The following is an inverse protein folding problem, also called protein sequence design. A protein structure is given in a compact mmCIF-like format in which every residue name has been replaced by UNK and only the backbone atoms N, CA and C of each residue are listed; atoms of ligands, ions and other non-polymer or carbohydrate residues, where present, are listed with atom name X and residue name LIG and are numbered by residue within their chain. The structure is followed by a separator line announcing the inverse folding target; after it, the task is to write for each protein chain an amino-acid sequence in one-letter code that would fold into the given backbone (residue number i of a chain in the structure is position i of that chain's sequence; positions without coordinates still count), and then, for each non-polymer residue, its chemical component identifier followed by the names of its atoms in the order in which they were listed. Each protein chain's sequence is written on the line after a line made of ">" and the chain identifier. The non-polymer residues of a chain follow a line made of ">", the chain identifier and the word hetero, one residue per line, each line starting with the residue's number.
data_IF_757269608254
#
_entry.id   IF_757269608254
#
_cell.length_a   1.000
_cell.length_b   1.000
_cell.length_c   1.000
_cell.angle_alpha   90.00
_cell.angle_beta   90.00
_cell.angle_gamma   90.00
#
_symmetry.space_group_name_H-M   'P 1'
#
loop_
_entity.id
_entity.type
_entity.pdbx_description
1 polymer ?
#
# COMPACT_ATOMS: atom_id res chain seq x y z
N UNK A 1 -9.03 -3.60 -38.34
CA UNK A 1 -8.30 -2.00 -38.17
C UNK A 1 -7.18 -2.44 -36.89
N UNK A 2 -6.49 -2.37 -36.84
CA UNK A 2 -5.34 -2.51 -35.61
C UNK A 2 -4.39 -1.51 -35.22
N UNK A 3 -4.13 -1.09 -34.13
CA UNK A 3 -2.92 -0.27 -33.66
C UNK A 3 -2.39 0.01 -34.19
N UNK A 4 -1.18 -1.43 -34.53
CA UNK A 4 -0.34 -1.78 -35.24
C UNK A 4 -0.51 -0.92 -36.80
N UNK A 5 -1.38 -1.60 -37.30
CA UNK A 5 -1.50 -1.61 -38.59
C UNK A 5 -1.54 0.56 -38.79
N UNK A 6 -1.76 0.92 -37.82
CA UNK A 6 -2.07 2.64 -37.87
C UNK A 6 -0.63 3.18 -37.42
N UNK A 7 -0.03 2.22 -36.78
CA UNK A 7 1.15 2.75 -36.30
C UNK A 7 2.32 2.93 -37.89
N UNK A 8 1.97 1.62 -38.74
CA UNK A 8 2.78 1.36 -39.55
C UNK A 8 2.29 2.57 -40.46
N UNK A 9 1.27 3.28 -40.79
CA UNK A 9 0.34 3.93 -41.44
C UNK A 9 0.94 5.68 -41.64
N UNK A 10 0.89 5.80 -39.98
CA UNK A 10 1.56 7.08 -39.79
C UNK A 10 2.79 7.11 -40.04
N UNK A 11 3.77 6.16 -39.93
CA UNK A 11 5.37 6.19 -39.54
C UNK A 11 5.32 6.00 -41.27
N UNK A 12 4.74 5.71 -42.30
CA UNK A 12 5.16 5.82 -43.83
C UNK A 12 4.56 7.21 -44.22
N UNK A 13 3.80 7.78 -43.67
CA UNK A 13 3.52 9.02 -43.95
C UNK A 13 4.56 9.83 -43.89
N UNK A 14 5.37 9.89 -42.37
CA UNK A 14 6.24 10.50 -42.04
C UNK A 14 7.22 10.68 -42.58
N UNK A 15 8.19 9.03 -43.00
CA UNK A 15 9.19 8.05 -43.39
C UNK A 15 9.59 7.94 -44.65
N UNK A 16 8.16 8.30 -45.34
CA UNK A 16 7.98 8.03 -47.13
C UNK A 16 8.48 7.04 -47.69
N UNK A 17 9.27 5.77 -46.70
CA UNK A 17 9.58 4.85 -47.50
C UNK A 17 9.25 3.44 -46.94
N UNK A 18 8.98 2.19 -47.19
CA UNK A 18 8.60 0.95 -46.48
C UNK A 18 9.93 0.99 -45.83
N UNK A 19 11.03 0.69 -46.41
CA UNK A 19 11.99 0.70 -45.84
C UNK A 19 12.52 1.31 -44.53
N UNK A 20 12.45 2.84 -44.78
CA UNK A 20 12.67 3.67 -43.76
C UNK A 20 11.68 3.33 -42.74
N UNK A 21 10.17 2.95 -42.57
CA UNK A 21 9.75 2.30 -41.50
C UNK A 21 9.57 1.15 -40.89
N UNK A 22 10.34 -0.41 -41.68
CA UNK A 22 10.86 -1.14 -41.00
C UNK A 22 11.98 -1.22 -40.46
N UNK A 23 13.07 -0.20 -41.04
CA UNK A 23 14.39 0.42 -39.85
C UNK A 23 13.95 1.13 -38.56
N UNK A 24 12.87 2.05 -38.46
CA UNK A 24 12.46 2.73 -37.30
C UNK A 24 11.43 2.00 -36.67
N UNK A 25 10.73 0.37 -36.95
CA UNK A 25 10.06 -0.41 -35.89
C UNK A 25 10.67 -1.79 -35.63
N UNK A 26 12.05 -1.58 -36.09
CA UNK A 26 13.01 -3.31 -36.16
C UNK A 26 11.95 -4.42 -36.64
N UNK A 27 11.46 -3.95 -37.57
CA UNK A 27 10.57 -5.04 -38.53
C UNK A 27 11.33 -5.58 -40.16
N UNK A 28 11.07 -6.37 -40.42
CA UNK A 28 10.94 -6.71 -42.37
C UNK A 28 10.28 -5.74 -43.07
N UNK A 29 10.50 -5.46 -44.19
CA UNK A 29 9.80 -4.66 -45.44
C UNK A 29 8.80 -5.41 -45.64
N UNK A 30 9.31 -6.83 -45.76
CA UNK A 30 7.57 -7.56 -45.94
C UNK A 30 6.66 -7.66 -44.56
N UNK A 31 6.94 -7.35 -43.40
CA UNK A 31 6.27 -7.22 -42.61
C UNK A 31 5.61 -6.01 -42.29
N UNK A 32 5.87 -4.86 -43.17
CA UNK A 32 5.24 -3.66 -42.99
C UNK A 32 4.41 -3.64 -44.60
N UNK A 33 5.02 -3.90 -45.48
CA UNK A 33 3.89 -4.30 -46.79
C UNK A 33 2.59 -5.12 -46.47
N UNK A 34 2.72 -6.40 -45.25
CA UNK A 34 1.83 -6.93 -45.60
C UNK A 34 0.52 -6.36 -44.30
N UNK A 35 0.92 -5.62 -43.21
CA UNK A 35 0.03 -4.72 -42.54
C UNK A 35 -0.70 -3.84 -42.92
N UNK A 36 0.45 -2.92 -44.38
CA UNK A 36 -0.72 -2.00 -45.33
C UNK A 36 -1.06 -2.63 -45.45
N UNK A 37 -1.37 -4.01 -46.56
CA UNK A 37 -1.81 -4.10 -46.97
C UNK A 37 -3.12 -5.01 -46.27
N UNK A 38 -3.24 -5.38 -45.22
CA UNK A 38 -4.40 -5.57 -44.42
C UNK A 38 -5.00 -4.53 -44.05
N UNK A 39 -4.25 -3.09 -43.49
CA UNK A 39 -5.32 -1.97 -43.52
C UNK A 39 -6.25 -1.59 -44.50
N UNK A 40 -5.54 -1.42 -45.66
CA UNK A 40 -5.94 -0.97 -47.13
C UNK A 40 -7.40 -1.69 -47.22
N UNK A 41 -6.88 -3.31 -46.89
CA UNK A 41 -8.51 -4.43 -47.32
C UNK A 41 -9.79 -4.05 -45.99
N UNK A 42 -8.96 -3.75 -44.95
CA UNK A 42 -10.04 -3.54 -43.79
C UNK A 42 -10.27 -2.05 -44.00
N UNK A 43 -10.10 -0.87 -44.30
CA UNK A 43 -10.47 0.59 -45.01
C UNK A 43 -11.37 -0.02 -46.52
N UNK A 44 -11.03 -0.48 -47.28
CA UNK A 44 -11.83 -0.76 -48.06
C UNK A 44 -11.70 -0.13 -48.90
N UNK A 45 -10.59 1.11 -49.33
CA UNK A 45 -9.73 1.60 -49.79
C UNK A 45 -8.71 2.03 -50.32
N UNK A 46 -8.04 2.47 -51.29
CA UNK A 46 -6.36 2.14 -51.15
C UNK A 46 -6.42 3.51 -50.51
N UNK A 47 -4.86 3.37 -49.50
CA UNK A 47 -4.52 4.19 -48.48
C UNK A 47 -3.01 4.62 -49.47
N UNK A 48 -2.63 3.49 -49.93
CA UNK A 48 -1.55 4.45 -50.47
C UNK A 48 -0.83 4.35 -52.01
N UNK A 49 -0.19 4.89 -52.66
CA UNK A 49 -0.58 5.02 -53.93
C UNK A 49 1.41 5.09 -54.37
N UNK A 50 1.69 4.37 -55.51
CA UNK A 50 3.46 4.37 -56.09
C UNK A 50 3.11 5.88 -56.51
N UNK A 51 4.36 6.68 -56.33
CA UNK A 51 5.11 7.81 -56.80
C UNK A 51 6.40 7.81 -57.13
N UNK A 52 6.07 7.56 -58.71
CA UNK A 52 7.75 6.68 -58.74
C UNK A 52 7.89 5.85 -58.41
N UNK A 53 9.18 5.97 -57.61
CA UNK A 53 10.49 4.49 -56.92
C UNK A 53 9.39 4.82 -55.77
N UNK A 54 8.77 5.57 -55.12
CA UNK A 54 8.42 5.62 -53.65
C UNK A 54 6.64 5.14 -53.20
N UNK A 55 6.24 4.72 -52.33
CA UNK A 55 5.43 4.55 -51.71
C UNK A 55 4.85 5.83 -51.18
N UNK A 56 3.93 6.51 -51.85
CA UNK A 56 3.43 7.89 -50.73
C UNK A 56 1.76 7.83 -50.64
N UNK A 57 1.44 8.34 -49.61
CA UNK A 57 -0.27 8.11 -48.77
C UNK A 57 -1.08 8.67 -49.76
N UNK A 58 -2.11 8.00 -50.15
CA UNK A 58 -3.23 9.13 -50.87
C UNK A 58 -4.03 9.62 -49.84
N UNK A 59 -5.07 10.70 -50.72
CA UNK A 59 -5.92 11.44 -49.11
C UNK A 59 -6.46 10.23 -48.47
N UNK A 60 -7.36 9.51 -48.51
CA UNK A 60 -8.14 8.56 -47.71
C UNK A 60 -6.26 8.11 -46.74
N UNK A 61 -5.39 7.60 -46.83
CA UNK A 61 -4.37 7.36 -46.34
C UNK A 61 -4.16 8.21 -45.33
N UNK A 62 -3.56 9.76 -45.85
CA UNK A 62 -3.75 11.10 -45.19
C UNK A 62 -4.42 11.18 -44.18
N UNK A 63 -5.86 11.13 -44.42
CA UNK A 63 -6.79 10.96 -43.08
C UNK A 63 -6.87 9.88 -42.16
N UNK A 64 -6.73 8.67 -43.02
CA UNK A 64 -6.92 7.47 -42.12
C UNK A 64 -5.42 7.73 -41.17
N UNK A 65 -3.73 7.84 -41.28
CA UNK A 65 -2.85 8.25 -40.63
C UNK A 65 -2.93 9.25 -39.44
N UNK A 66 -4.11 10.34 -39.43
CA UNK A 66 -4.23 11.45 -38.95
C UNK A 66 -4.92 10.92 -37.98
N UNK A 67 -6.13 10.39 -38.14
CA UNK A 67 -6.90 9.68 -37.08
C UNK A 67 -6.58 8.73 -36.07
N UNK A 68 -5.57 7.92 -36.97
CA UNK A 68 -4.67 6.85 -36.28
C UNK A 68 -3.96 7.29 -35.50
N UNK A 69 -3.34 8.33 -35.48
CA UNK A 69 -2.36 8.97 -34.39
C UNK A 69 -3.23 9.38 -33.45
N UNK A 70 -4.57 9.77 -33.70
CA UNK A 70 -5.22 10.54 -32.08
C UNK A 70 -5.42 8.87 -31.49
N UNK A 71 -5.59 7.93 -31.76
CA UNK A 71 -6.04 6.57 -31.14
C UNK A 71 -4.28 6.38 -30.78
N UNK A 72 -3.32 6.26 -31.33
CA UNK A 72 -2.00 6.08 -30.83
C UNK A 72 -1.81 7.04 -29.35
N UNK A 73 -1.93 8.08 -29.81
CA UNK A 73 -2.37 9.21 -28.17
C UNK A 73 -2.81 8.34 -27.51
N UNK A 74 -4.24 8.57 -27.05
CA UNK A 74 -4.97 8.13 -26.33
C UNK A 74 -4.60 6.30 -25.71
N UNK A 75 -4.40 5.57 -26.46
CA UNK A 75 -3.58 4.79 -26.23
C UNK A 75 -2.17 4.55 -25.46
N UNK A 76 -1.31 5.36 -25.24
CA UNK A 76 -0.09 5.92 -24.57
C UNK A 76 -0.74 6.88 -23.89
N UNK A 77 -1.84 7.67 -23.57
CA UNK A 77 -2.03 8.24 -22.67
C UNK A 77 -3.17 7.13 -21.29
N UNK A 78 -3.57 6.61 -21.98
CA UNK A 78 -4.10 5.62 -21.15
C UNK A 78 -2.90 4.57 -20.18
N UNK A 79 -1.98 4.33 -20.94
CA UNK A 79 -0.64 3.91 -20.54
C UNK A 79 -0.21 4.53 -19.53
N UNK A 80 0.02 5.83 -19.44
CA UNK A 80 0.72 6.62 -18.78
C UNK A 80 -0.26 7.33 -17.46
N UNK A 81 -1.72 7.25 -17.83
CA UNK A 81 -2.40 7.19 -16.57
C UNK A 81 -2.49 6.26 -16.08
N UNK A 82 -2.39 5.18 -16.04
CA UNK A 82 -1.84 3.32 -15.53
C UNK A 82 -0.62 3.71 -14.39
N UNK A 83 0.26 4.40 -15.55
CA UNK A 83 1.47 4.44 -14.41
C UNK A 83 1.60 5.41 -13.56
N UNK A 84 1.37 6.61 -13.64
CA UNK A 84 1.30 7.65 -12.53
C UNK A 84 0.11 7.94 -11.55
N UNK A 85 -0.81 6.43 -11.99
CA UNK A 85 -1.74 5.69 -10.69
C UNK A 85 -0.96 5.18 -9.83
N UNK A 86 -0.04 4.09 -10.48
CA UNK A 86 0.82 3.28 -9.46
C UNK A 86 2.04 4.09 -9.15
N UNK A 87 2.81 4.94 -10.04
CA UNK A 87 3.70 5.43 -9.32
C UNK A 87 3.32 7.19 -8.58
N UNK A 88 2.24 7.17 -7.80
CA UNK A 88 1.77 8.47 -7.32
C UNK A 88 2.46 7.76 -5.93
N UNK A 89 3.54 8.42 -5.39
CA UNK A 89 3.87 7.57 -3.83
C UNK A 89 2.91 8.41 -2.77
N UNK A 90 1.85 9.69 -2.73
CA UNK A 90 1.02 10.04 -2.08
C UNK A 90 0.09 9.35 -2.15
N UNK A 91 -0.44 8.61 -3.07
CA UNK A 91 -1.62 7.93 -3.48
C UNK A 91 -2.09 7.57 -1.96
N UNK A 92 -2.93 7.12 -1.77
CA UNK A 92 -4.16 7.00 -0.23
C UNK A 92 -4.45 5.70 -0.28
N UNK A 93 -3.59 4.69 0.75
CA UNK A 93 -3.90 3.39 0.89
C UNK A 93 -4.68 3.30 2.31
N UNK A 94 -5.05 2.36 1.99
CA UNK A 94 -6.33 1.25 2.95
C UNK A 94 -5.68 0.25 3.02
N UNK A 95 -5.38 0.27 5.35
CA UNK A 95 -5.11 -0.56 5.99
C UNK A 95 -6.37 -0.98 6.77
N UNK A 96 -6.65 -2.58 6.94
CA UNK A 96 -7.07 -3.00 7.84
C UNK A 96 -6.60 -4.08 8.80
N UNK A 97 -6.48 -4.58 10.02
CA UNK A 97 -6.42 -4.98 11.28
C UNK A 97 -7.39 -6.00 11.62
N UNK A 98 -7.09 -6.63 12.55
CA UNK A 98 -7.56 -6.94 13.83
C UNK A 98 -7.23 -6.66 15.07
N UNK A 99 -8.22 -6.44 15.61
CA UNK A 99 -8.14 -5.52 17.30
C UNK A 99 -6.80 -5.50 17.47
N UNK A 100 -5.95 -6.85 17.81
CA UNK A 100 -4.75 -6.64 18.83
C UNK A 100 -3.43 -5.85 17.71
N UNK A 101 -3.60 -6.39 16.39
CA UNK A 101 -2.46 -6.04 15.68
C UNK A 101 -2.64 -4.53 15.21
N UNK A 102 -4.14 -4.00 15.02
CA UNK A 102 -4.13 -2.99 14.97
C UNK A 102 -4.05 -1.77 16.15
N UNK A 103 -4.42 -2.23 17.62
CA UNK A 103 -3.81 -1.60 18.35
C UNK A 103 -1.69 -1.41 19.02
N UNK A 104 -1.72 -2.20 18.23
CA UNK A 104 -0.28 -2.44 18.44
C UNK A 104 0.69 -1.65 17.22
N UNK A 105 -0.09 -1.41 15.85
CA UNK A 105 0.78 -1.63 15.05
C UNK A 105 0.49 0.26 14.49
N UNK A 106 -1.12 0.32 14.40
CA UNK A 106 -1.65 1.65 13.60
C UNK A 106 -1.16 2.70 13.91
N UNK A 107 -0.84 2.89 15.22
CA UNK A 107 -0.05 3.94 15.98
C UNK A 107 1.23 3.87 15.66
N UNK A 108 2.26 3.81 15.71
CA UNK A 108 3.68 3.41 15.32
C UNK A 108 3.65 3.76 14.02
N UNK A 109 2.86 3.10 13.35
CA UNK A 109 2.53 3.43 11.29
C UNK A 109 2.51 4.72 10.75
N UNK A 110 0.87 5.24 11.62
CA UNK A 110 0.80 6.59 11.61
C UNK A 110 2.12 7.40 11.93
N UNK A 111 2.73 7.35 13.29
CA UNK A 111 3.72 8.18 13.31
C UNK A 111 4.74 8.34 12.69
N UNK A 112 5.72 7.30 12.18
CA UNK A 112 6.26 6.94 11.24
C UNK A 112 6.02 7.87 9.66
N UNK A 113 4.64 8.07 9.45
CA UNK A 113 4.76 8.33 7.89
C UNK A 113 4.59 9.92 8.31
N UNK A 114 4.10 10.43 9.54
CA UNK A 114 3.80 11.54 9.71
C UNK A 114 5.54 12.47 10.07
N UNK A 115 6.28 11.50 10.77
CA UNK A 115 7.75 12.59 11.14
C UNK A 115 8.41 12.27 9.45
N UNK A 116 8.12 11.34 8.70
CA UNK A 116 8.57 11.57 7.28
C UNK A 116 7.99 12.79 6.30
N UNK A 117 7.08 13.28 6.81
CA UNK A 117 6.45 14.35 5.93
C UNK A 117 7.04 16.00 6.91
N UNK A 118 7.78 15.63 7.97
CA UNK A 118 7.97 16.88 8.56
C UNK A 118 9.32 16.81 8.13
N UNK A 119 9.95 15.84 8.23
CA UNK A 119 11.32 16.26 7.86
C UNK A 119 11.91 16.81 6.28
N UNK A 120 10.73 16.39 5.31
CA UNK A 120 11.14 16.72 4.17
C UNK A 120 10.30 18.26 4.14
N UNK A 121 9.55 18.94 5.07
CA UNK A 121 9.00 20.60 5.53
C UNK A 121 10.01 21.44 6.01
N UNK A 122 11.13 20.62 6.46
CA UNK A 122 12.40 21.99 7.10
C UNK A 122 13.09 22.85 6.47
N UNK A 123 13.76 22.56 5.21
CA UNK A 123 14.49 23.02 4.33
C UNK A 123 14.16 24.53 4.12
N UNK A 124 13.45 25.17 4.77
CA UNK A 124 13.10 26.68 4.11
C UNK A 124 12.24 27.50 5.47
N UNK A 125 13.52 27.88 6.56
CA UNK A 125 13.69 28.60 7.42
C UNK A 125 14.82 29.32 8.64
N UNK A 126 16.08 29.37 7.78
CA UNK A 126 17.51 29.65 8.61
C UNK A 126 17.18 31.62 8.45
N UNK A 127 16.79 31.66 9.93
CA UNK A 127 16.33 33.01 9.69
C UNK A 127 18.30 34.07 9.51
N UNK A 128 18.06 34.82 9.31
CA UNK A 128 19.17 36.13 9.26
C UNK A 128 18.68 36.66 10.71
N UNK A 129 19.08 36.79 11.60
CA UNK A 129 19.40 37.94 12.96
C UNK A 129 20.24 38.65 12.75
N UNK A 130 20.42 40.10 11.85
CA UNK A 130 21.30 40.79 11.70
C UNK A 130 20.56 42.15 12.44
N UNK A 131 21.20 42.20 13.94
CA UNK A 131 20.74 43.45 14.69
C UNK A 131 21.56 44.86 14.33
N UNK A 132 20.83 45.92 14.19
CA UNK A 132 21.34 46.98 13.90
C UNK A 132 20.95 48.15 14.58
N UNK A 133 20.94 48.37 15.29
CA UNK A 133 21.00 50.10 15.90
C UNK A 133 21.40 51.28 15.20
N UNK A 134 20.46 52.47 15.25
CA UNK A 134 20.61 53.86 14.86
C UNK A 134 19.15 54.94 14.75
N UNK A 135 19.29 56.29 15.07
CA UNK A 135 18.01 56.25 16.00
C UNK A 135 17.76 58.24 14.53
N UNK A 136 16.77 58.29 14.56
CA UNK A 136 16.85 60.03 14.52
C UNK A 136 15.91 60.46 13.32
N UNK A 137 14.95 61.41 13.42
CA UNK A 137 14.68 62.23 12.02
C UNK A 137 13.92 62.77 11.99
N UNK A 138 13.13 63.79 11.95
CA UNK A 138 11.79 63.94 11.52
C UNK A 138 11.31 64.78 10.21
N UNK A 139 10.37 64.80 9.88
CA UNK A 139 9.52 65.72 8.73
C UNK A 139 10.54 65.97 7.01
N UNK A 140 9.94 65.92 6.34
CA UNK A 140 8.73 66.79 5.81
C UNK A 140 8.00 66.95 4.07
N UNK A 141 7.19 67.19 3.75
CA UNK A 141 6.15 67.11 2.71
C UNK A 141 6.50 67.01 1.53
N UNK A 142 5.60 66.80 0.49
CA UNK A 142 6.03 66.60 -0.86
C UNK A 142 5.00 66.07 -1.85
N UNK A 143 4.14 67.31 -2.21
CA UNK A 143 2.92 66.87 -3.33
C UNK A 143 4.03 66.57 -4.57
N UNK A 144 3.25 65.96 -5.52
CA UNK A 144 3.62 65.82 -6.93
C UNK A 144 2.94 65.04 -8.01
N UNK A 145 1.35 65.64 -8.46
CA UNK A 145 0.82 65.48 -9.17
C UNK A 145 1.84 64.43 -10.80
N UNK A 146 0.40 63.73 -11.71
CA UNK A 146 0.18 63.67 -13.06
C UNK A 146 1.19 63.00 -13.82
N UNK A 147 0.77 62.09 -14.98
CA UNK A 147 1.30 61.21 -15.74
C UNK A 147 0.38 59.72 -16.49
N UNK A 148 -0.63 59.99 -17.59
CA UNK A 148 -1.02 59.16 -18.51
C UNK A 148 -0.77 59.00 -19.29
N UNK A 149 -0.37 57.76 -19.40
CA UNK A 149 0.01 57.10 -20.86
C UNK A 149 -0.55 55.97 -21.66
N UNK A 150 -0.90 55.75 -22.47
CA UNK A 150 -1.61 54.78 -22.60
C UNK A 150 -0.82 53.87 -23.77
N UNK A 151 -1.38 52.55 -24.25
CA UNK A 151 -1.03 52.02 -25.73
C UNK A 151 0.31 51.24 -26.03
N UNK A 152 -0.11 50.00 -26.11
CA UNK A 152 1.31 49.15 -26.73
C UNK A 152 0.80 47.66 -26.95
N UNK A 153 0.30 47.10 -28.29
CA UNK A 153 -0.24 45.54 -28.48
C UNK A 153 1.51 45.16 -28.95
N UNK A 154 1.09 43.58 -28.95
CA UNK A 154 1.11 42.51 -29.86
C UNK A 154 2.03 41.75 -29.45
N UNK A 155 2.10 40.44 -29.57
CA UNK A 155 2.95 39.59 -30.11
C UNK A 155 3.88 38.55 -29.18
N UNK A 156 3.61 37.48 -28.62
CA UNK A 156 3.70 35.94 -30.01
C UNK A 156 5.05 35.95 -29.68
N UNK A 157 5.18 35.11 -28.10
CA UNK A 157 6.50 34.15 -28.14
C UNK A 157 6.20 32.23 -28.14
N UNK A 158 6.38 31.62 -28.88
CA UNK A 158 6.34 30.40 -28.96
C UNK A 158 7.38 29.51 -27.55
N UNK A 159 6.77 28.96 -26.60
CA UNK A 159 7.32 28.46 -25.07
C UNK A 159 7.83 27.06 -25.66
N UNK A 160 9.20 26.90 -26.58
CA UNK A 160 10.15 25.61 -26.41
C UNK A 160 10.95 25.34 -24.99
N UNK A 161 9.68 24.85 -24.46
CA UNK A 161 10.21 24.17 -23.01
C UNK A 161 10.08 22.34 -22.73
N UNK A 162 11.24 22.29 -23.50
CA UNK A 162 11.93 20.48 -23.26
C UNK A 162 12.65 21.24 -21.78
N UNK A 163 12.23 20.74 -20.64
CA UNK A 163 12.49 20.53 -19.58
C UNK A 163 12.16 19.41 -19.33
N UNK A 164 13.41 18.33 -19.58
CA UNK A 164 13.80 16.89 -18.67
C UNK A 164 14.20 17.79 -17.53
N UNK A 165 13.22 17.60 -16.47
CA UNK A 165 13.47 17.70 -15.31
C UNK A 165 13.10 16.35 -14.66
N UNK A 166 14.46 15.35 -14.88
CA UNK A 166 14.50 14.22 -13.60
C UNK A 166 14.70 14.66 -12.24
N UNK A 167 13.34 15.00 -11.56
CA UNK A 167 13.66 15.23 -10.66
C UNK A 167 13.50 14.37 -9.33
N UNK A 168 14.46 14.44 -8.96
CA UNK A 168 14.81 13.04 -8.05
C UNK A 168 13.71 13.28 -6.73
N UNK A 169 12.43 12.15 -7.12
CA UNK A 169 11.33 12.43 -6.11
C UNK A 169 11.56 13.00 -4.54
N UNK A 170 10.92 13.96 -4.43
CA UNK A 170 10.84 14.87 -3.26
C UNK A 170 9.53 14.19 -2.36
N UNK A 171 9.76 13.92 -1.18
CA UNK A 171 8.84 13.92 -0.07
C UNK A 171 7.25 13.28 -0.19
N UNK A 172 6.84 12.95 -1.26
CA UNK A 172 5.44 12.66 -0.94
C UNK A 172 5.28 11.58 -0.19
N UNK A 173 4.66 11.63 1.01
CA UNK A 173 3.95 10.84 1.96
C UNK A 173 2.76 10.10 1.50
N UNK A 174 2.50 8.59 1.42
CA UNK A 174 1.24 8.04 1.56
C UNK A 174 0.41 8.59 2.62
N UNK A 175 -0.54 8.66 2.21
CA UNK A 175 -2.08 8.94 2.69
C UNK A 175 -2.56 7.89 3.37
N UNK A 176 -3.06 7.64 5.06
CA UNK A 176 -3.46 6.25 5.05
C UNK A 176 -4.96 6.70 5.29
N UNK A 177 -5.71 5.34 5.21
CA UNK A 177 -7.10 4.89 5.99
C UNK A 177 -7.08 3.84 6.87
N UNK A 178 -7.05 3.90 7.82
CA UNK A 178 -6.97 2.78 8.61
C UNK A 178 -8.38 2.19 8.82
N UNK A 179 -8.75 0.78 9.43
CA UNK A 179 -9.94 0.55 9.77
C UNK A 179 -9.82 -1.13 10.84
N UNK A 180 -10.55 -1.34 11.48
CA UNK A 180 -10.50 -2.95 12.57
C UNK A 180 -11.66 -3.66 11.41
N UNK A 181 -11.27 -4.62 11.27
CA UNK A 181 -11.74 -6.12 11.22
C UNK A 181 -11.66 -7.56 11.48
N UNK A 182 -12.41 -8.03 12.75
CA UNK A 182 -12.23 -8.69 13.14
C UNK A 182 -12.99 -10.04 13.04
N UNK A 183 -12.47 -10.52 11.78
CA UNK A 183 -13.53 -11.94 11.34
C UNK A 183 -12.45 -13.23 11.60
N UNK A 184 -13.28 -14.17 11.49
CA UNK A 184 -12.75 -15.37 11.12
C UNK A 184 -11.53 -15.57 10.39
N UNK A 185 -11.03 -16.98 10.21
CA UNK A 185 -9.79 -16.79 9.59
C UNK A 185 -10.29 -17.05 7.70
N UNK A 186 -11.40 -17.63 7.54
CA UNK A 186 -11.67 -17.46 6.61
C UNK A 186 -12.39 -16.11 5.78
N UNK A 187 -12.95 -15.19 6.82
CA UNK A 187 -13.14 -13.89 6.65
C UNK A 187 -12.11 -13.38 5.50
N UNK A 188 -10.86 -12.86 6.05
CA UNK A 188 -9.38 -12.44 5.52
C UNK A 188 -9.53 -12.09 4.19
N UNK A 189 -9.13 -13.28 3.11
CA UNK A 189 -9.09 -12.87 2.03
C UNK A 189 -10.42 -12.48 1.05
N UNK A 190 -11.33 -12.33 1.59
CA UNK A 190 -12.65 -10.88 1.05
C UNK A 190 -12.29 -9.72 1.90
N UNK A 191 -11.71 -9.35 2.26
CA UNK A 191 -11.56 -8.07 2.88
C UNK A 191 -10.53 -6.99 1.90
N UNK A 192 -9.35 -7.95 0.88
CA UNK A 192 -8.66 -7.81 0.01
C UNK A 192 -9.30 -7.07 -1.20
N UNK A 193 -10.50 -7.12 -1.22
CA UNK A 193 -11.85 -6.34 -2.44
C UNK A 193 -12.24 -5.08 -1.48
N UNK A 194 -11.93 -4.57 -0.21
CA UNK A 194 -12.09 -3.28 0.05
C UNK A 194 -11.01 -2.79 0.80
N UNK A 195 -9.98 -3.26 1.08
CA UNK A 195 -8.77 -2.77 1.48
C UNK A 195 -7.57 -2.96 0.28
N UNK A 196 -6.90 -2.05 0.67
CA UNK A 196 -5.31 -1.94 0.04
C UNK A 196 -4.19 -3.19 0.53
N UNK A 197 -4.17 -3.60 1.71
CA UNK A 197 -3.41 -3.95 2.72
C UNK A 197 -4.73 -4.89 3.88
N UNK A 198 -4.22 -6.07 4.00
CA UNK A 198 -5.29 -6.79 5.50
C UNK A 198 -4.06 -7.64 5.91
N UNK A 199 -3.98 -6.84 7.12
CA UNK A 199 -3.44 -7.83 8.54
C UNK A 199 -4.19 -9.09 8.61
N UNK A 200 -4.03 -10.03 8.33
CA UNK A 200 -4.60 -11.85 8.94
C UNK A 200 -4.03 -12.42 9.72
N UNK A 201 -4.60 -13.39 10.15
CA UNK A 201 -3.87 -13.88 11.22
C UNK A 201 -4.78 -15.35 11.05
N UNK A 202 -4.00 -16.50 11.07
CA UNK A 202 -4.16 -17.69 11.04
C UNK A 202 -3.33 -18.41 12.15
N UNK A 203 -3.91 -19.86 12.84
CA UNK A 203 -2.90 -20.82 13.45
C UNK A 203 -2.01 -21.45 12.29
N UNK A 204 -0.73 -21.79 12.69
CA UNK A 204 0.10 -22.17 12.27
C UNK A 204 0.19 -23.35 11.60
N UNK A 205 -0.90 -24.08 12.15
CA UNK A 205 -1.20 -25.33 11.33
C UNK A 205 -2.08 -25.54 10.79
N UNK A 206 -3.22 -24.25 10.42
CA UNK A 206 -4.13 -24.07 9.79
C UNK A 206 -4.08 -23.90 8.31
N UNK A 207 -4.98 -24.11 7.42
CA UNK A 207 -4.96 -24.33 5.84
C UNK A 207 -4.20 -22.50 5.19
N UNK A 208 -3.36 -22.83 4.44
CA UNK A 208 -2.65 -21.65 4.34
C UNK A 208 -3.84 -20.82 3.27
N UNK A 209 -3.52 -19.22 3.03
CA UNK A 209 -4.11 -18.39 2.10
C UNK A 209 -4.28 -18.98 0.62
N UNK A 210 -5.64 -18.60 0.47
CA UNK A 210 -5.95 -18.51 -1.42
C UNK A 210 -4.64 -17.93 -1.89
N UNK A 211 -4.08 -18.28 -2.61
CA UNK A 211 -2.75 -17.06 -3.62
C UNK A 211 -3.03 -17.36 -5.37
N UNK A 212 -4.08 -17.55 -5.81
CA UNK A 212 -4.78 -17.25 -6.97
C UNK A 212 -4.95 -15.98 -7.47
N UNK A 213 -5.40 -15.03 -6.47
CA UNK A 213 -5.64 -13.70 -6.73
C UNK A 213 -4.88 -13.01 -5.48
N UNK A 214 -4.39 -13.20 -4.25
CA UNK A 214 -3.40 -12.46 -3.02
C UNK A 214 -2.15 -12.84 -3.53
N UNK A 215 -1.57 -11.70 -3.07
CA UNK A 215 -0.11 -11.77 -2.83
C UNK A 215 0.19 -12.11 -1.13
N UNK A 216 0.35 -12.98 -0.73
CA UNK A 216 0.40 -13.19 1.07
C UNK A 216 2.26 -12.67 1.27
N UNK A 217 2.46 -12.25 1.83
CA UNK A 217 3.63 -11.39 2.82
C UNK A 217 3.88 -12.24 3.95
N UNK A 218 4.22 -13.01 4.22
CA UNK A 218 4.89 -13.44 5.62
C UNK A 218 5.34 -12.13 6.27
N UNK A 219 4.38 -12.04 8.04
CA UNK A 219 5.23 -10.74 8.88
C UNK A 219 5.44 -11.09 10.09
N UNK A 220 4.98 -12.24 10.72
CA UNK A 220 5.76 -12.34 12.29
C UNK A 220 5.09 -13.98 12.48
N UNK A 221 5.36 -14.64 13.16
CA UNK A 221 4.68 -15.78 13.94
C UNK A 221 4.96 -15.11 15.94
N UNK A 222 3.76 -15.50 16.03
CA UNK A 222 3.54 -15.09 17.14
C UNK A 222 2.47 -16.06 18.11
N UNK A 223 3.21 -16.93 19.95
CA UNK A 223 3.06 -17.27 20.68
C UNK A 223 1.85 -16.69 21.50
N UNK A 224 0.90 -17.35 21.42
CA UNK A 224 -0.33 -17.45 22.58
C UNK A 224 0.41 -17.71 24.14
N UNK A 225 0.34 -16.58 25.03
CA UNK A 225 1.00 -17.32 26.15
C UNK A 225 -0.76 -17.03 27.78
N UNK A 226 -0.39 -17.88 28.41
CA UNK A 226 -1.42 -17.48 29.49
C UNK A 226 -0.74 -16.47 30.14
N UNK A 227 -2.35 -15.58 30.36
CA UNK A 227 -3.25 -14.36 31.08
C UNK A 227 -3.21 -14.66 32.54
N UNK A 228 -2.68 -14.04 33.52
CA UNK A 228 -3.10 -14.93 34.96
C UNK A 228 -2.86 -13.53 35.60
N UNK A 229 -3.81 -13.65 36.74
CA UNK A 229 -3.72 -12.43 37.71
C UNK A 229 -2.37 -12.30 38.70
N UNK A 230 -1.70 -11.37 38.97
CA UNK A 230 -0.58 -11.14 39.91
C UNK A 230 -0.28 -12.09 41.18
N UNK A 231 -1.43 -12.45 41.58
CA UNK A 231 -1.60 -13.00 42.69
C UNK A 231 -1.88 -14.60 42.62
N UNK A 232 -2.32 -15.16 41.37
CA UNK A 232 -2.56 -16.57 40.89
C UNK A 232 -1.79 -17.12 41.08
N UNK A 233 -1.77 -18.51 41.86
CA UNK A 233 -0.96 -19.31 42.32
C UNK A 233 0.20 -19.98 41.14
N UNK A 234 -0.31 -19.97 39.71
CA UNK A 234 0.68 -20.23 38.89
C UNK A 234 1.22 -19.38 38.22
N UNK A 235 1.18 -18.16 38.53
CA UNK A 235 2.40 -17.24 38.02
C UNK A 235 3.35 -17.57 38.44
N UNK A 236 3.61 -17.82 39.58
CA UNK A 236 4.91 -18.48 40.16
C UNK A 236 5.91 -18.89 39.20
N UNK A 237 5.00 -19.88 38.24
CA UNK A 237 5.75 -21.00 37.14
C UNK A 237 6.87 -20.09 36.55
N UNK A 238 7.76 -20.68 35.90
CA UNK A 238 8.15 -19.79 34.14
C UNK A 238 7.68 -20.14 33.15
N UNK A 239 7.10 -21.61 33.27
CA UNK A 239 6.03 -21.86 31.76
C UNK A 239 5.09 -23.36 32.41
N UNK A 240 3.28 -22.81 31.79
CA UNK A 240 2.42 -23.95 32.27
C UNK A 240 2.68 -24.88 31.25
N UNK A 241 1.92 -26.18 31.53
CA UNK A 241 1.60 -27.02 30.74
C UNK A 241 0.64 -27.45 30.79
N UNK A 242 -0.52 -28.05 29.76
CA UNK A 242 -1.86 -28.10 29.62
C UNK A 242 -2.87 -28.77 31.00
N UNK A 243 -1.72 -29.47 31.64
CA UNK A 243 -2.66 -29.90 32.86
C UNK A 243 -2.60 -29.14 33.67
N UNK A 244 -1.34 -28.06 33.88
CA UNK A 244 -1.61 -27.07 34.82
C UNK A 244 -3.22 -26.32 34.61
N UNK A 245 -3.59 -26.21 33.93
CA UNK A 245 -4.43 -25.31 33.65
C UNK A 245 -5.49 -25.41 32.90
N UNK A 246 -5.75 -27.19 32.75
CA UNK A 246 -7.18 -27.87 32.24
C UNK A 246 -8.32 -27.59 33.30
N UNK A 247 -7.47 -27.12 34.51
CA UNK A 247 -8.61 -27.67 35.61
C UNK A 247 -9.32 -25.98 35.85
N UNK A 248 -8.55 -24.64 35.36
CA UNK A 248 -8.85 -23.31 35.92
C UNK A 248 -10.44 -23.16 35.01
N UNK A 249 -10.60 -22.08 35.76
CA UNK A 249 -11.65 -21.04 34.40
C UNK A 249 -11.35 -20.25 33.86
N UNK A 250 -11.99 -20.04 32.59
CA UNK A 250 -11.56 -18.94 31.45
C UNK A 250 -12.38 -17.98 30.94
N UNK A 251 -11.30 -16.48 30.61
CA UNK A 251 -12.17 -15.87 29.63
C UNK A 251 -11.46 -16.34 28.10
N UNK A 252 -12.29 -16.62 27.09
CA UNK A 252 -11.59 -17.37 25.65
C UNK A 252 -12.53 -16.56 25.05
N UNK A 253 -12.23 -16.19 23.46
CA UNK A 253 -12.67 -16.07 22.26
C UNK A 253 -14.19 -17.12 22.08
N UNK A 254 -15.00 -16.57 20.99
CA UNK A 254 -15.91 -17.45 20.47
C UNK A 254 -15.29 -18.59 19.39
N UNK A 255 -15.55 -20.19 18.78
CA UNK A 255 -15.49 -21.03 17.94
C UNK A 255 -14.81 -19.91 16.59
N UNK A 256 -13.97 -21.02 16.00
CA UNK A 256 -13.35 -20.03 14.86
C UNK A 256 -12.14 -18.77 15.03
N UNK A 257 -11.80 -18.75 16.14
CA UNK A 257 -10.92 -17.84 16.63
C UNK A 257 -9.68 -18.63 17.65
N UNK A 258 -8.47 -17.85 16.71
CA UNK A 258 -7.06 -18.36 17.48
C UNK A 258 -7.32 -18.94 19.02
N UNK A 259 -7.68 -18.18 19.77
CA UNK A 259 -7.79 -18.61 21.65
C UNK A 259 -9.05 -19.82 22.21
N UNK A 260 -10.03 -20.02 20.96
CA UNK A 260 -10.69 -21.10 20.90
C UNK A 260 -9.86 -22.76 20.72
N UNK A 261 -9.16 -22.51 19.61
CA UNK A 261 -8.03 -23.17 19.11
C UNK A 261 -7.47 -23.91 19.85
N UNK A 262 -6.85 -23.04 20.88
CA UNK A 262 -5.93 -23.37 21.76
C UNK A 262 -6.04 -24.03 23.23
N UNK A 263 -7.25 -23.26 23.24
CA UNK A 263 -7.89 -24.28 24.52
C UNK A 263 -8.66 -25.40 24.17
N UNK A 264 -9.32 -25.70 22.60
CA UNK A 264 -9.58 -27.13 22.52
C UNK A 264 -8.35 -28.18 22.36
N UNK A 265 -6.78 -27.63 22.52
CA UNK A 265 -5.83 -28.18 21.90
C UNK A 265 -5.45 -28.21 23.61
N UNK A 266 -5.81 -27.80 24.32
CA UNK A 266 -5.52 -27.49 25.78
C UNK A 266 -6.40 -29.15 26.27
N UNK A 267 -7.43 -29.12 26.21
CA UNK A 267 -9.05 -29.84 26.43
C UNK A 267 -8.25 -31.71 26.13
N UNK A 268 -8.03 -31.59 24.75
CA UNK A 268 -7.39 -32.59 23.96
C UNK A 268 -6.19 -32.96 24.74
N UNK A 269 -5.12 -32.86 25.50
CA UNK A 269 -3.84 -33.18 25.56
C UNK A 269 -4.41 -33.54 26.75
N UNK A 270 -4.99 -32.21 28.34
CA UNK A 270 -4.95 -32.56 29.38
C UNK A 270 -6.24 -34.19 29.57
N UNK A 271 -6.95 -34.44 28.32
CA UNK A 271 -8.11 -34.97 28.87
C UNK A 271 -9.14 -34.71 29.64
N UNK A 272 -9.26 -33.26 29.79
CA UNK A 272 -9.79 -32.31 31.07
C UNK A 272 -10.21 -31.13 30.40
N UNK A 273 -11.68 -30.44 29.63
CA UNK A 273 -12.20 -29.85 29.12
C UNK A 273 -11.86 -28.44 30.22
N UNK A 274 -11.48 -27.68 29.95
CA UNK A 274 -11.75 -26.25 30.36
C UNK A 274 -12.55 -25.23 30.95
N UNK A 275 -12.94 -24.95 31.85
CA UNK A 275 -14.55 -24.47 32.47
C UNK A 275 -14.44 -23.06 31.69
N UNK A 276 -15.08 -22.58 30.55
CA UNK A 276 -15.62 -21.27 29.91
C UNK A 276 -16.39 -20.72 30.96
N UNK A 277 -15.82 -19.59 31.62
CA UNK A 277 -17.16 -18.46 31.99
C UNK A 277 -17.20 -17.27 31.61
N UNK A 278 -16.46 -16.87 30.78
CA UNK A 278 -16.42 -15.80 29.71
C UNK A 278 -16.71 -15.84 28.57
N UNK A 279 -17.03 -15.06 27.33
CA UNK A 279 -16.42 -15.15 25.92
C UNK A 279 -16.50 -14.20 25.63
N UNK A 280 -15.22 -13.44 25.31
CA UNK A 280 -14.24 -12.27 24.82
C UNK A 280 -13.67 -12.32 23.55
N UNK A 281 -13.99 -11.52 22.46
CA UNK A 281 -12.91 -11.79 21.32
C UNK A 281 -12.07 -10.83 21.77
N UNK A 282 -11.83 -9.59 22.28
CA UNK A 282 -10.85 -8.33 21.88
C UNK A 282 -9.88 -8.59 23.53
N UNK A 283 -8.91 -8.66 23.28
CA UNK A 283 -7.42 -8.98 24.08
C UNK A 283 -7.06 -8.27 24.85
N UNK A 284 -7.94 -6.50 25.00
CA UNK A 284 -7.73 -5.43 26.03
C UNK A 284 -8.79 -5.43 26.87
N UNK A 285 -9.92 -6.25 26.75
CA UNK A 285 -11.20 -6.46 27.18
C UNK A 285 -10.72 -7.99 27.99
N UNK A 286 -10.13 -8.64 27.54
CA UNK A 286 -9.78 -9.83 28.21
C UNK A 286 -8.20 -9.90 29.04
N UNK A 287 -7.49 -8.97 28.93
CA UNK A 287 -6.82 -8.80 30.16
C UNK A 287 -7.52 -7.66 31.28
N UNK A 288 -8.45 -6.99 30.85
CA UNK A 288 -9.19 -6.62 32.24
C UNK A 288 -9.92 -7.47 32.98
N UNK A 289 -10.35 -8.44 32.18
CA UNK A 289 -11.08 -9.48 33.39
C UNK A 289 -10.29 -10.71 34.18
N UNK A 290 -9.44 -11.09 33.11
CA UNK A 290 -8.41 -11.42 34.20
C UNK A 290 -7.79 -10.78 35.01
N UNK A 291 -7.61 -9.57 35.27
CA UNK A 291 -6.91 -8.24 36.34
C UNK A 291 -7.83 -8.13 37.38
N UNK A 292 -9.14 -8.27 36.86
CA UNK A 292 -10.47 -7.98 37.83
C UNK A 292 -10.88 -8.99 38.48
N UNK A 293 -10.35 -10.52 37.87
CA UNK A 293 -10.85 -11.70 38.55
C UNK A 293 -9.83 -12.52 38.51
N UNK A 294 -10.44 -13.51 38.83
CA UNK A 294 -9.53 -14.74 39.04
C UNK A 294 -9.63 -15.48 37.84
N UNK A 295 -10.15 -15.71 36.71
CA UNK A 295 -9.96 -16.64 35.69
C UNK A 295 -8.79 -16.39 34.72
N UNK A 296 -8.71 -17.55 34.20
CA UNK A 296 -7.62 -17.31 33.07
C UNK A 296 -7.81 -16.48 31.61
N UNK A 297 -6.76 -16.43 30.64
CA UNK A 297 -7.11 -16.13 29.77
C UNK A 297 -5.81 -16.28 28.51
N UNK A 298 -5.77 -16.15 27.37
CA UNK A 298 -4.59 -16.55 26.50
C UNK A 298 -4.69 -14.96 25.60
N UNK A 299 -3.22 -14.41 25.75
CA UNK A 299 -3.13 -13.42 25.27
C UNK A 299 -1.73 -13.31 24.45
N UNK A 300 -2.21 -12.51 22.99
CA UNK A 300 -0.97 -12.82 21.95
C UNK A 300 0.32 -12.09 22.78
N UNK A 301 1.35 -12.47 22.53
CA UNK A 301 2.43 -11.84 23.40
C UNK A 301 3.45 -10.83 22.83
N UNK A 302 3.33 -10.55 21.03
CA UNK A 302 3.94 -8.65 20.64
C UNK A 302 2.82 -8.28 20.66
N UNK A 303 1.30 -8.66 20.30
CA UNK A 303 0.30 -7.71 20.36
C UNK A 303 -0.36 -7.03 21.35
N UNK A 304 -0.30 -7.93 22.84
CA UNK A 304 -1.68 -7.50 23.77
C UNK A 304 -0.44 -7.55 25.45
N UNK A 305 0.42 -8.36 24.96
CA UNK A 305 1.43 -8.23 26.22
C UNK A 305 1.45 -6.87 27.42
N UNK A 306 1.95 -5.77 26.21
CA UNK A 306 2.15 -4.46 27.01
C UNK A 306 0.97 -3.73 27.28
N UNK A 307 0.08 -4.03 27.05
CA UNK A 307 -1.09 -3.43 27.37
C UNK A 307 -1.97 -4.42 28.71
N UNK A 308 -1.63 -5.58 28.82
CA UNK A 308 -2.01 -6.17 29.60
C UNK A 308 -0.89 -6.13 31.19
N UNK A 309 0.63 -6.23 30.96
CA UNK A 309 1.31 -6.00 31.61
C UNK A 309 1.27 -4.85 32.64
N UNK A 310 0.52 -3.55 31.75
CA UNK A 310 0.39 -2.54 32.42
C UNK A 310 -0.78 -2.27 33.78
N UNK A 311 -1.85 -3.59 33.09
CA UNK A 311 -2.97 -4.00 34.52
C UNK A 311 -3.19 -4.93 35.53
N UNK A 312 -1.27 -5.14 35.53
CA UNK A 312 -1.24 -6.02 36.82
C UNK A 312 -1.43 -7.56 35.87
N UNK A 313 -1.62 -7.99 34.85
CA UNK A 313 -1.58 -9.60 34.40
C UNK A 313 0.16 -9.81 34.07
N UNK A 314 -0.08 -11.42 34.29
CA UNK A 314 1.01 -11.84 34.70
C UNK A 314 1.32 -13.21 33.13
N UNK A 315 2.20 -12.65 32.42
CA UNK A 315 2.21 -13.48 31.31
C UNK A 315 3.57 -15.29 31.28
N UNK A 316 2.40 -16.08 31.21
CA UNK A 316 3.46 -17.48 31.15
C UNK A 316 3.42 -18.23 29.84
N UNK A 317 4.59 -18.62 29.20
CA UNK A 317 4.24 -19.45 28.09
C UNK A 317 3.42 -20.58 28.50
N UNK A 318 2.82 -21.29 27.31
CA UNK A 318 2.08 -22.54 27.23
C UNK A 318 2.81 -23.46 26.62
N UNK A 319 3.33 -24.58 27.09
CA UNK A 319 4.29 -25.44 26.48
C UNK A 319 3.76 -27.14 26.47
N UNK A 320 4.00 -27.54 25.32
CA UNK A 320 3.43 -29.08 24.77
C UNK A 320 2.72 -28.74 23.84
N UNK A 321 2.04 -27.64 23.52
CA UNK A 321 1.22 -27.53 22.54
C UNK A 321 1.49 -26.49 21.66
N UNK A 322 0.76 -26.34 20.01
CA UNK A 322 0.77 -25.19 19.22
C UNK A 322 0.35 -24.38 19.89
N UNK A 323 0.82 -22.96 19.88
CA UNK A 323 -0.06 -21.83 20.78
C UNK A 323 0.41 -21.18 19.43
N UNK A 324 1.29 -21.13 18.23
CA UNK A 324 1.91 -20.05 17.59
C UNK A 324 0.51 -20.07 16.39
N UNK A 325 0.35 -18.50 16.25
CA UNK A 325 -0.78 -17.95 15.10
C UNK A 325 0.20 -17.20 14.21
N UNK A 326 0.17 -16.59 12.88
CA UNK A 326 0.95 -16.11 11.77
C UNK A 326 0.11 -15.22 11.51
N UNK A 327 0.88 -14.01 11.80
CA UNK A 327 0.17 -12.83 10.98
C UNK A 327 0.88 -12.80 9.20
N UNK A 328 0.18 -12.49 8.78
CA UNK A 328 0.39 -12.00 7.26
C UNK A 328 -0.25 -11.05 6.66
N UNK A 329 0.69 -10.50 5.70
CA UNK A 329 0.00 -9.38 4.65
C UNK A 329 -0.73 -10.13 3.89
N UNK A 330 -2.06 -9.32 3.58
CA UNK A 330 -2.48 -10.10 2.13
C UNK A 330 -2.80 -8.82 1.10
N UNK A 331 -2.48 -8.76 -0.12
CA UNK A 331 -2.54 -7.73 -1.05
C UNK A 331 -2.43 -7.97 -2.04
N UNK A 332 -3.73 -7.53 -2.96
CA UNK A 332 -4.10 -7.97 -4.71
C UNK A 332 -2.84 -7.73 -5.20
N UNK A 333 -3.05 -8.25 -6.36
CA UNK A 333 -1.35 -7.95 -7.21
C UNK A 333 -1.21 -6.83 -8.10
N UNK A 334 -2.37 -6.40 -8.25
CA UNK A 334 -2.72 -4.73 -8.74
C UNK A 334 -2.30 -3.37 -7.69
N UNK A 335 -2.45 -3.88 -6.46
CA UNK A 335 -2.30 -2.84 -5.31
C UNK A 335 -1.26 -3.01 -5.35
N UNK A 336 -0.33 -4.03 -5.21
CA UNK A 336 1.21 -4.43 -4.50
C UNK A 336 2.05 -3.43 -5.08
N UNK A 337 1.66 -3.40 -6.54
CA UNK A 337 2.62 -2.34 -7.69
C UNK A 337 2.19 -1.25 -7.31
N UNK A 338 1.64 -0.81 -6.41
CA UNK A 338 1.51 1.09 -6.34
C UNK A 338 2.53 0.97 -5.24
N UNK A 339 3.23 2.15 -5.57
CA UNK A 339 4.74 2.57 -5.05
C UNK A 339 4.46 3.43 -3.65
N UNK A 340 3.25 4.02 -3.29
CA UNK A 340 2.46 4.07 -2.19
C UNK A 340 1.88 2.65 -1.11
N UNK A 341 1.54 1.72 -1.96
CA UNK A 341 1.08 0.50 -1.20
C UNK A 341 2.83 -0.22 -0.46
N UNK A 342 3.24 0.12 -1.43
CA UNK A 342 4.69 -0.77 -1.35
C UNK A 342 5.68 -0.06 0.10
N UNK A 343 5.06 1.36 -0.18
CA UNK A 343 6.18 1.79 1.34
C UNK A 343 5.56 1.68 2.45
N UNK A 344 3.97 1.65 2.12
CA UNK A 344 3.14 1.02 3.86
C UNK A 344 3.91 -0.22 4.14
N UNK A 345 3.45 -1.23 2.94
CA UNK A 345 3.86 -2.54 3.45
C UNK A 345 5.51 -2.54 3.74
N UNK A 346 6.14 -2.07 3.30
CA UNK A 346 7.57 -2.07 3.99
C UNK A 346 7.84 -1.55 5.43
N UNK A 347 7.19 -0.35 5.57
CA UNK A 347 6.85 0.41 7.32
C UNK A 347 5.95 -0.48 7.84
N UNK A 348 5.27 -1.23 7.65
CA UNK A 348 4.58 -2.13 8.20
C UNK A 348 5.49 -3.62 8.70
N UNK A 349 6.19 -4.05 7.95
CA UNK A 349 7.43 -4.73 7.91
C UNK A 349 8.18 -4.50 8.94
N UNK A 350 8.67 -2.88 9.18
CA UNK A 350 10.01 -2.68 9.95
C UNK A 350 9.12 -2.51 11.40
N UNK A 351 7.96 -1.86 11.57
CA UNK A 351 6.77 -1.89 12.62
C UNK A 351 6.62 -3.09 13.72
N UNK A 352 6.55 -4.69 12.94
CA UNK A 352 6.34 -5.43 13.37
C UNK A 352 7.92 -6.17 13.42
N UNK A 353 8.32 -6.06 13.19
CA UNK A 353 10.01 -6.17 13.38
C UNK A 353 10.55 -5.93 14.90
N UNK A 354 10.09 -4.71 14.69
CA UNK A 354 10.43 -4.01 15.92
C UNK A 354 9.26 -4.15 17.14
N UNK A 355 8.10 -4.93 17.32
CA UNK A 355 7.17 -5.46 18.08
C UNK A 355 7.34 -6.45 18.80
N UNK A 356 8.17 -7.74 17.48
CA UNK A 356 8.88 -9.19 17.82
C UNK A 356 9.81 -8.83 18.76
N UNK A 357 11.23 -7.73 18.11
CA UNK A 357 12.57 -7.90 18.91
C UNK A 357 11.89 -7.24 20.45
N UNK A 358 11.48 -6.43 20.74
CA UNK A 358 11.44 -5.88 22.19
C UNK A 358 11.41 -6.79 23.33
N UNK A 359 12.00 -6.95 23.85
CA UNK A 359 12.02 -7.53 25.26
C UNK A 359 10.73 -7.10 25.23
N UNK A 360 9.41 -8.50 26.00
CA UNK A 360 8.34 -8.21 26.93
C UNK A 360 8.14 -8.63 27.95
#
# INVERSE_FOLDING_TARGET
>A
MDVRQLQVLRELGELGSVKAVAEAMMVTPSAVSQQLTLLQRSAGVPLTRKDGRNLVLTDAGRVLADAGGAVIRAMADAHAAIGGYHDDPAGTVSVSAFHSAGQAIFGRLAGRLAATAEDDGGTGAGGSDDGGTGAGGSDDGGTGDGGTGAGGSDDGGTGDGGSDGGGSGTGAVPRLRLADEDVPQQGFPALTARYDIVLAHRMAHSEDWPTDRILVLPLAEEPFDVALPAGHPLAAKNSLSPSDVAGESWVSSRPGYSPADVLAAVAAVASRAPHIAHRVNDYATVAAVVAGSGVLGLLPRHTAAAAALSQGVVLRPLEGIATRRRIDMLIRPENARRQAVQRVAQLLREVVDELVSSPG
#
